data_IF_684109476811
#
_entry.id   IF_684109476811
#
_cell.length_a   1.000
_cell.length_b   1.000
_cell.length_c   1.000
_cell.angle_alpha   90.00
_cell.angle_beta   90.00
_cell.angle_gamma   90.00
#
_symmetry.space_group_name_H-M   'P 1'
#
loop_
_entity.id
_entity.type
_entity.pdbx_description
1 polymer ?
#
# COMPACT_ATOMS: atom_id res chain seq x y z
N UNK A 1 22.87 35.73 6.20
CA UNK A 1 22.26 34.83 4.92
C UNK A 1 23.28 33.74 4.66
N UNK A 2 22.67 32.09 4.49
CA UNK A 2 23.81 31.51 4.41
C UNK A 2 24.79 31.67 3.22
N UNK A 3 25.60 31.27 2.59
CA UNK A 3 26.63 31.28 1.80
C UNK A 3 27.73 32.80 2.00
N UNK A 4 27.30 33.58 2.95
CA UNK A 4 27.73 34.70 3.35
C UNK A 4 27.39 36.15 2.24
N UNK A 5 26.10 36.28 2.36
CA UNK A 5 25.72 37.11 0.96
C UNK A 5 25.13 38.56 2.43
N UNK A 6 25.42 39.60 2.15
CA UNK A 6 25.17 40.91 3.09
C UNK A 6 24.39 41.68 1.85
N UNK A 7 23.59 42.22 2.41
CA UNK A 7 22.74 43.33 1.91
C UNK A 7 22.09 42.75 0.66
N UNK A 8 21.52 41.52 0.34
CA UNK A 8 20.78 40.81 -0.75
C UNK A 8 19.60 42.05 -1.24
N UNK A 9 19.40 42.33 -2.49
CA UNK A 9 18.41 42.83 -2.60
C UNK A 9 17.05 41.81 -3.29
N UNK A 10 16.03 42.51 -3.87
CA UNK A 10 14.84 41.84 -4.18
C UNK A 10 15.08 40.82 -5.60
N UNK A 11 16.22 41.58 -6.69
CA UNK A 11 16.75 41.02 -7.78
C UNK A 11 17.84 40.39 -7.44
N UNK A 12 18.37 40.06 -7.05
CA UNK A 12 19.40 39.14 -6.49
C UNK A 12 18.70 37.68 -5.82
N UNK A 13 17.35 37.15 -5.07
CA UNK A 13 16.57 36.41 -5.11
C UNK A 13 16.33 35.87 -5.93
N UNK A 14 15.64 36.89 -7.14
CA UNK A 14 15.24 35.99 -8.68
C UNK A 14 15.94 35.45 -9.17
N UNK A 15 17.57 36.02 -9.11
CA UNK A 15 19.03 35.70 -9.57
C UNK A 15 19.69 34.56 -8.69
N UNK A 16 19.55 34.19 -7.45
CA UNK A 16 20.09 33.10 -6.66
C UNK A 16 20.88 32.29 -7.92
N UNK A 17 19.79 31.90 -8.35
CA UNK A 17 20.65 30.12 -9.29
C UNK A 17 21.78 30.61 -10.56
N UNK A 18 21.59 31.88 -10.93
CA UNK A 18 22.52 32.06 -11.60
C UNK A 18 24.00 32.54 -10.52
N UNK A 19 23.88 33.20 -9.39
CA UNK A 19 24.81 33.70 -8.98
C UNK A 19 25.36 32.22 -7.84
N UNK A 20 24.50 31.47 -7.65
CA UNK A 20 25.54 30.37 -7.41
C UNK A 20 26.22 29.93 -8.17
N UNK A 21 26.29 29.69 -9.65
CA UNK A 21 27.07 29.34 -10.67
C UNK A 21 28.39 30.12 -10.52
N UNK A 22 28.41 31.36 -9.71
CA UNK A 22 29.77 32.11 -9.69
C UNK A 22 30.46 31.67 -8.50
N UNK A 23 31.69 32.16 -8.64
CA UNK A 23 32.60 31.96 -7.45
C UNK A 23 32.36 33.15 -6.90
N UNK A 24 33.05 33.06 -5.46
CA UNK A 24 33.45 34.15 -4.41
C UNK A 24 34.15 35.24 -5.15
N UNK A 25 34.91 35.09 -5.70
CA UNK A 25 36.08 36.31 -6.26
C UNK A 25 35.16 36.85 -7.92
N UNK A 26 34.54 36.56 -8.28
CA UNK A 26 33.64 36.63 -9.83
C UNK A 26 32.17 37.08 -9.09
N UNK A 27 31.66 37.06 -8.08
CA UNK A 27 30.47 37.70 -7.17
C UNK A 27 31.13 39.31 -6.60
N UNK A 28 32.16 38.78 -6.28
CA UNK A 28 33.18 40.80 -5.35
C UNK A 28 33.28 41.40 -6.29
N UNK A 29 34.00 41.25 -7.90
CA UNK A 29 34.12 41.75 -8.78
C UNK A 29 32.65 42.77 -9.14
N UNK A 30 31.49 41.79 -9.49
CA UNK A 30 30.12 42.69 -9.18
C UNK A 30 29.59 42.89 -8.49
N UNK A 31 30.31 43.37 -7.22
CA UNK A 31 30.39 44.41 -6.14
C UNK A 31 29.09 43.83 -5.17
N UNK A 32 29.16 42.11 -5.04
CA UNK A 32 28.28 41.44 -3.79
C UNK A 32 29.29 41.17 -2.79
N UNK A 33 28.84 41.93 -1.28
CA UNK A 33 29.73 41.84 -0.52
C UNK A 33 29.25 40.21 0.54
N UNK A 34 30.16 39.83 -0.07
CA UNK A 34 29.94 37.98 0.27
C UNK A 34 31.63 37.84 1.68
N UNK A 35 30.92 37.91 2.91
CA UNK A 35 31.91 37.49 3.87
C UNK A 35 31.78 36.08 4.09
N UNK A 36 32.79 35.51 4.08
CA UNK A 36 33.15 34.19 4.57
C UNK A 36 33.14 33.61 5.80
N UNK A 37 33.60 34.34 6.53
CA UNK A 37 34.16 33.83 8.03
C UNK A 37 32.43 34.36 8.79
N UNK A 38 31.48 35.13 8.56
CA UNK A 38 30.35 35.40 8.92
C UNK A 38 29.14 33.68 8.05
N UNK A 39 29.71 33.59 7.24
CA UNK A 39 29.01 32.04 6.38
C UNK A 39 29.69 30.88 7.69
N UNK A 40 30.67 30.33 7.82
CA UNK A 40 31.61 29.42 8.48
C UNK A 40 30.64 29.81 10.17
N UNK A 41 30.56 31.15 10.66
CA UNK A 41 30.32 30.99 12.10
C UNK A 41 28.38 30.60 11.84
N UNK A 42 27.56 31.19 11.17
CA UNK A 42 26.24 31.04 11.04
C UNK A 42 26.45 29.07 10.80
N UNK A 43 27.23 28.48 9.91
CA UNK A 43 27.16 26.88 9.61
C UNK A 43 27.65 26.81 10.35
N UNK A 44 28.40 26.87 11.76
CA UNK A 44 29.01 26.59 12.90
C UNK A 44 28.02 26.80 13.99
N UNK A 45 26.86 27.56 13.69
CA UNK A 45 25.77 28.25 15.04
C UNK A 45 24.42 26.87 14.70
N UNK A 46 24.19 26.06 13.28
CA UNK A 46 23.79 25.86 13.56
C UNK A 46 24.27 24.18 14.05
N UNK A 47 25.40 23.99 13.34
CA UNK A 47 26.52 23.11 13.82
C UNK A 47 26.20 22.99 16.13
N UNK A 48 26.03 24.13 16.33
CA UNK A 48 26.15 24.06 17.85
C UNK A 48 25.32 22.58 18.44
N UNK A 49 24.77 22.12 17.87
CA UNK A 49 24.26 20.80 18.15
C UNK A 49 25.18 19.82 18.07
N UNK A 50 26.22 19.87 17.12
CA UNK A 50 27.60 19.30 16.58
C UNK A 50 28.26 18.96 17.49
N UNK A 51 29.38 17.71 17.72
CA UNK A 51 30.13 17.27 18.66
C UNK A 51 31.81 18.72 17.35
N UNK A 52 31.76 19.16 18.63
CA UNK A 52 33.22 20.46 18.01
C UNK A 52 34.35 19.96 17.30
N UNK A 53 34.78 18.38 17.74
CA UNK A 53 35.86 17.97 16.89
C UNK A 53 35.55 17.80 15.38
N UNK A 54 34.06 17.65 15.03
CA UNK A 54 33.52 17.30 13.68
C UNK A 54 33.45 18.97 13.36
N UNK A 55 32.78 19.94 13.59
CA UNK A 55 32.44 21.08 13.27
C UNK A 55 34.16 21.66 12.69
N UNK A 56 35.25 21.52 13.15
CA UNK A 56 36.75 22.12 12.89
C UNK A 56 36.86 21.05 11.10
N UNK A 57 36.87 19.53 10.95
CA UNK A 57 37.38 19.41 9.91
C UNK A 57 36.11 20.27 9.05
N UNK A 58 34.76 20.15 8.84
CA UNK A 58 34.03 20.72 8.02
C UNK A 58 34.54 22.04 7.88
N UNK A 59 34.59 23.10 8.92
CA UNK A 59 35.26 24.34 8.77
C UNK A 59 36.30 24.42 7.69
N UNK A 60 37.12 23.51 7.86
CA UNK A 60 38.71 23.59 7.10
C UNK A 60 38.53 22.96 5.84
N UNK A 61 37.44 21.96 5.54
CA UNK A 61 37.19 21.58 4.23
C UNK A 61 36.29 22.94 3.80
N UNK A 62 35.39 23.25 4.10
CA UNK A 62 34.77 24.98 3.58
C UNK A 62 35.57 25.95 3.38
N UNK A 63 36.83 26.22 4.08
CA UNK A 63 37.77 27.01 3.91
C UNK A 63 38.77 26.49 2.45
N UNK A 64 38.61 25.38 2.64
CA UNK A 64 39.79 24.98 0.88
C UNK A 64 39.25 25.28 -0.04
N UNK A 65 37.62 24.90 -0.40
CA UNK A 65 36.71 25.24 -1.23
C UNK A 65 36.60 26.31 -1.67
N UNK A 66 36.98 27.44 -0.50
CA UNK A 66 36.52 29.17 -0.72
C UNK A 66 37.98 29.76 -1.25
N UNK A 67 38.97 28.89 -0.61
CA UNK A 67 40.16 29.64 -1.37
C UNK A 67 40.57 29.16 -2.57
N UNK A 68 40.34 27.43 -2.97
CA UNK A 68 40.68 27.61 -4.52
C UNK A 68 39.43 27.77 -5.28
N UNK A 69 38.56 29.15 -4.94
CA UNK A 69 37.63 30.02 -5.85
C UNK A 69 36.80 28.94 -6.19
N UNK A 70 35.97 27.65 -5.43
CA UNK A 70 35.14 26.95 -6.45
C UNK A 70 34.02 27.56 -6.16
N UNK A 71 32.97 27.08 -7.10
CA UNK A 71 31.38 27.92 -7.38
C UNK A 71 30.60 27.80 -5.96
N UNK A 72 29.78 28.80 -5.61
CA UNK A 72 28.85 28.89 -4.56
C UNK A 72 28.11 27.62 -4.55
N UNK A 73 27.48 26.85 -5.53
CA UNK A 73 26.94 25.63 -5.61
C UNK A 73 27.81 24.38 -4.97
N UNK A 74 29.07 24.50 -5.10
CA UNK A 74 29.82 23.41 -4.64
C UNK A 74 30.03 23.42 -3.64
N UNK A 75 30.43 24.82 -3.12
CA UNK A 75 30.32 25.02 -1.78
C UNK A 75 29.14 24.70 -0.63
N UNK A 76 27.55 25.27 -1.37
CA UNK A 76 26.68 24.52 -0.62
C UNK A 76 26.25 23.34 -0.84
N UNK A 77 26.25 22.31 -1.57
CA UNK A 77 26.51 21.23 -1.96
C UNK A 77 27.20 21.01 -0.83
N UNK A 78 28.39 20.78 -0.67
CA UNK A 78 29.31 20.48 0.27
C UNK A 78 29.10 20.67 1.74
N UNK A 79 28.34 21.91 1.67
CA UNK A 79 27.46 21.89 3.02
C UNK A 79 26.57 21.44 3.51
N UNK A 80 25.52 21.35 2.75
CA UNK A 80 24.11 20.36 2.64
C UNK A 80 24.76 18.94 3.14
N UNK A 81 25.41 18.46 2.46
CA UNK A 81 25.99 16.97 2.53
C UNK A 81 26.73 16.41 4.16
N UNK A 82 27.63 17.81 4.40
CA UNK A 82 28.06 17.16 6.00
C UNK A 82 26.40 17.00 6.82
N UNK A 83 26.34 17.87 6.57
CA UNK A 83 24.66 18.73 7.41
C UNK A 83 23.92 17.64 7.89
N UNK A 84 23.31 16.81 6.53
CA UNK A 84 22.34 15.62 6.37
C UNK A 84 23.05 14.52 6.72
N UNK A 85 24.30 14.46 6.63
CA UNK A 85 25.40 13.21 6.91
C UNK A 85 25.45 12.72 8.19
N UNK A 86 25.24 14.14 9.10
CA UNK A 86 24.98 13.85 10.64
C UNK A 86 23.93 14.07 10.92
N UNK A 87 22.73 14.99 10.46
CA UNK A 87 21.76 14.90 11.04
C UNK A 87 20.87 13.65 11.21
N UNK A 88 21.10 13.14 10.52
CA UNK A 88 20.82 11.35 9.66
C UNK A 88 22.02 10.22 10.46
N UNK A 89 22.84 10.57 11.46
CA UNK A 89 24.22 9.87 11.57
C UNK A 89 24.35 8.66 10.00
N UNK A 90 25.03 9.32 9.30
CA UNK A 90 24.85 8.02 7.75
C UNK A 90 26.15 9.03 7.01
N UNK A 91 26.80 7.55 6.11
CA UNK A 91 27.86 8.05 5.17
C UNK A 91 27.68 9.08 4.03
N UNK A 92 28.64 10.10 3.99
CA UNK A 92 27.92 11.15 3.15
C UNK A 92 27.80 10.43 1.25
N UNK A 93 28.53 8.85 1.38
CA UNK A 93 27.85 8.01 0.14
C UNK A 93 26.07 7.91 0.29
N UNK A 94 25.52 7.80 0.82
CA UNK A 94 24.19 7.76 1.34
C UNK A 94 23.78 9.00 0.97
N UNK A 95 23.82 10.35 1.54
CA UNK A 95 23.92 11.63 1.21
C UNK A 95 23.54 11.66 -0.46
N UNK A 96 24.46 11.21 -1.16
CA UNK A 96 25.01 11.63 -2.59
C UNK A 96 23.73 10.20 -3.02
N UNK A 97 22.95 9.33 -2.57
CA UNK A 97 22.30 8.90 -2.83
C UNK A 97 20.78 9.91 -2.84
N UNK A 98 20.94 10.39 -1.61
CA UNK A 98 19.44 10.77 -1.28
C UNK A 98 19.63 12.41 -2.29
N UNK A 99 21.13 13.04 -3.18
CA UNK A 99 20.65 13.96 -3.88
C UNK A 99 21.04 13.93 -4.81
N UNK A 100 20.51 12.75 -5.70
CA UNK A 100 20.40 11.34 -7.20
C UNK A 100 18.91 11.27 -7.15
N UNK A 101 18.10 10.68 -6.07
CA UNK A 101 16.74 11.04 -6.01
C UNK A 101 16.05 12.06 -5.88
N UNK A 102 16.74 13.04 -5.05
CA UNK A 102 16.01 14.33 -5.37
C UNK A 102 16.63 15.41 -4.93
N UNK A 103 17.82 15.74 -6.68
CA UNK A 103 18.53 16.96 -6.54
C UNK A 103 18.08 18.20 -6.06
N UNK A 104 16.95 18.77 -5.81
CA UNK A 104 16.75 20.13 -5.30
C UNK A 104 17.86 20.36 -3.54
N UNK A 105 17.85 19.28 -2.73
CA UNK A 105 18.23 19.35 -1.77
C UNK A 105 19.43 19.75 -1.33
N UNK A 106 20.64 19.58 -2.62
CA UNK A 106 21.69 19.93 -2.74
C UNK A 106 21.92 21.22 -2.94
N UNK A 107 20.96 22.14 -2.85
CA UNK A 107 20.95 23.51 -2.70
C UNK A 107 20.28 24.29 -1.80
N UNK A 108 19.29 23.54 -1.28
CA UNK A 108 18.45 23.66 -0.37
C UNK A 108 18.60 24.48 0.97
N UNK A 109 18.45 25.52 1.70
CA UNK A 109 18.71 25.82 2.96
C UNK A 109 18.48 24.98 4.05
N UNK A 110 19.79 25.07 4.69
CA UNK A 110 20.13 24.38 5.67
C UNK A 110 19.20 24.55 7.19
N UNK A 111 18.67 25.70 7.43
CA UNK A 111 17.76 26.31 7.96
C UNK A 111 16.32 25.66 7.54
N UNK A 112 15.78 25.61 6.25
CA UNK A 112 14.42 24.76 6.27
C UNK A 112 14.53 23.46 6.34
N UNK A 113 15.44 23.03 5.81
CA UNK A 113 16.00 21.67 6.16
C UNK A 113 16.15 21.52 7.30
N UNK A 114 16.31 21.54 8.66
CA UNK A 114 16.91 21.80 9.76
C UNK A 114 15.16 21.75 10.43
N UNK A 115 14.38 22.91 10.21
CA UNK A 115 13.13 23.38 10.75
C UNK A 115 12.08 22.24 10.39
N UNK A 116 12.22 21.68 8.73
CA UNK A 116 11.24 20.55 8.88
C UNK A 116 11.85 19.30 9.23
N UNK A 117 13.11 18.92 9.10
CA UNK A 117 13.26 18.06 10.30
C UNK A 117 12.86 17.48 11.55
N UNK A 118 12.73 19.10 12.17
CA UNK A 118 12.03 19.08 13.29
C UNK A 118 10.61 18.70 13.24
N UNK A 119 10.37 19.20 12.53
CA UNK A 119 8.74 19.14 12.41
C UNK A 119 8.38 17.32 12.01
N UNK A 120 9.01 16.82 11.56
CA UNK A 120 8.90 15.48 10.83
C UNK A 120 9.23 14.76 11.95
N UNK A 121 10.35 14.60 12.51
CA UNK A 121 10.61 14.33 14.10
C UNK A 121 9.59 14.38 15.50
N UNK A 122 9.78 15.48 15.34
CA UNK A 122 8.64 15.93 16.65
C UNK A 122 7.28 16.03 16.26
N UNK A 123 6.66 16.29 15.47
CA UNK A 123 4.90 16.49 15.17
C UNK A 123 4.30 15.62 14.78
N UNK A 124 5.78 14.48 13.71
CA UNK A 124 5.06 13.34 13.16
C UNK A 124 5.82 12.07 13.64
N UNK A 125 6.48 12.04 14.20
CA UNK A 125 7.67 10.92 14.96
C UNK A 125 7.92 9.85 13.69
N UNK A 126 8.41 10.97 12.40
CA UNK A 126 8.79 9.85 11.50
C UNK A 126 10.43 9.50 11.17
N UNK A 127 10.19 7.88 11.62
CA UNK A 127 12.00 7.60 11.33
C UNK A 127 12.12 7.86 10.26
N UNK A 128 13.92 8.11 10.11
CA UNK A 128 14.78 8.55 9.21
C UNK A 128 15.02 7.54 7.82
N UNK A 129 14.54 6.66 8.22
CA UNK A 129 14.60 5.33 6.85
C UNK A 129 13.05 6.20 6.04
N UNK A 130 12.00 6.16 6.64
CA UNK A 130 10.88 6.97 5.51
C UNK A 130 10.91 7.76 4.95
N UNK A 131 12.03 9.15 5.61
CA UNK A 131 12.44 10.51 4.95
C UNK A 131 13.58 9.81 3.59
N UNK A 132 14.03 9.11 3.85
CA UNK A 132 15.13 8.58 3.01
C UNK A 132 14.40 7.67 1.80
N UNK A 133 13.48 6.89 2.06
CA UNK A 133 12.64 6.58 1.05
C UNK A 133 11.65 7.32 0.52
N UNK A 134 11.70 8.98 0.59
CA UNK A 134 10.83 10.10 0.09
C UNK A 134 11.53 11.68 0.26
N UNK A 135 12.81 11.83 0.05
CA UNK A 135 13.43 12.95 0.54
C UNK A 135 12.58 13.93 -0.36
N UNK A 136 12.10 13.95 -1.26
CA UNK A 136 11.03 15.00 -1.77
C UNK A 136 10.50 15.78 -0.62
N UNK A 137 9.83 14.62 0.44
CA UNK A 137 8.92 15.66 1.94
C UNK A 137 10.06 17.02 2.08
N UNK A 138 11.65 17.03 2.36
CA UNK A 138 12.61 17.58 2.75
C UNK A 138 12.05 19.20 2.05
N UNK A 139 11.40 18.98 0.90
CA UNK A 139 11.72 20.55 0.39
C UNK A 139 10.38 21.24 0.67
N UNK A 140 9.49 20.75 1.61
CA UNK A 140 7.85 21.24 1.78
C UNK A 140 7.97 22.21 2.82
N UNK A 141 7.04 23.25 3.00
CA UNK A 141 7.20 24.25 3.82
C UNK A 141 7.30 24.16 5.61
N UNK A 142 7.93 24.14 6.08
CA UNK A 142 7.37 23.60 7.52
C UNK A 142 5.53 23.86 8.07
N UNK A 143 5.36 25.48 7.69
CA UNK A 143 4.05 25.74 7.76
C UNK A 143 3.21 24.68 7.64
N UNK A 144 3.63 24.41 6.25
CA UNK A 144 2.32 23.71 5.22
C UNK A 144 2.49 22.04 5.63
N UNK A 145 3.19 21.94 6.28
CA UNK A 145 3.38 20.72 7.16
C UNK A 145 3.05 20.58 8.37
N UNK A 146 2.71 21.55 9.17
CA UNK A 146 2.20 21.73 10.57
C UNK A 146 0.42 22.08 10.22
N UNK A 147 0.00 22.74 9.13
CA UNK A 147 -1.13 23.17 8.86
C UNK A 147 -2.22 22.04 8.46
N UNK A 148 -1.61 20.94 7.83
CA UNK A 148 -2.20 19.74 7.42
C UNK A 148 -2.65 19.31 8.99
N UNK A 149 -1.77 19.26 9.93
CA UNK A 149 -2.35 18.58 11.43
C UNK A 149 -3.12 18.87 11.90
N UNK A 150 -2.56 20.55 12.13
CA UNK A 150 -3.76 21.28 12.75
C UNK A 150 -4.94 21.36 12.07
N UNK A 151 -5.32 21.30 10.54
CA UNK A 151 -6.39 21.38 10.03
C UNK A 151 -7.51 20.72 9.78
N UNK A 152 -6.69 19.32 10.16
CA UNK A 152 -7.32 17.88 9.62
C UNK A 152 -6.47 17.04 10.55
N UNK A 153 -6.93 16.66 11.84
CA UNK A 153 -6.16 15.81 12.94
C UNK A 153 -6.78 14.24 12.18
N UNK A 154 -7.66 13.89 11.62
CA UNK A 154 -8.25 12.70 11.17
C UNK A 154 -8.67 13.16 9.77
N UNK A 155 -8.41 11.86 9.47
CA UNK A 155 -8.91 11.65 7.55
C UNK A 155 -10.08 10.60 7.73
N UNK A 156 -11.23 10.40 7.06
CA UNK A 156 -11.87 9.14 7.35
C UNK A 156 -12.05 8.44 8.90
N UNK A 157 -12.03 9.59 9.73
CA UNK A 157 -11.79 8.55 11.20
C UNK A 157 -10.70 8.11 11.46
N UNK A 158 -9.65 8.20 10.61
CA UNK A 158 -8.29 7.98 10.45
C UNK A 158 -7.05 9.37 11.01
N UNK A 159 -6.37 8.68 12.12
CA UNK A 159 -5.72 9.53 12.52
C UNK A 159 -4.56 10.24 11.62
N UNK A 160 -4.29 11.28 11.19
CA UNK A 160 -3.66 11.86 9.86
C UNK A 160 -2.30 11.29 10.29
N UNK A 161 -1.79 11.36 11.10
CA UNK A 161 -0.16 10.82 11.68
C UNK A 161 -0.28 9.53 11.08
N UNK A 162 -0.86 8.35 10.82
CA UNK A 162 -1.03 7.34 10.91
C UNK A 162 -0.85 7.36 9.47
N UNK A 163 -1.37 7.71 8.70
CA UNK A 163 -1.81 8.24 7.09
C UNK A 163 -0.24 8.70 6.58
N UNK A 164 0.05 9.82 7.12
CA UNK A 164 1.33 10.52 6.92
C UNK A 164 2.62 9.23 7.00
N UNK A 165 2.39 8.64 8.17
CA UNK A 165 3.43 7.55 8.15
C UNK A 165 3.51 6.62 7.51
N UNK A 166 2.58 6.03 6.90
CA UNK A 166 2.49 5.42 5.78
C UNK A 166 2.60 5.65 4.12
N UNK A 167 2.29 7.34 4.34
CA UNK A 167 2.62 7.68 2.79
C UNK A 167 2.86 9.21 3.27
N UNK A 168 4.57 9.47 3.48
CA UNK A 168 4.72 11.11 3.31
C UNK A 168 4.74 11.73 2.41
N UNK A 169 4.28 11.41 1.23
CA UNK A 169 4.12 12.62 -0.11
C UNK A 169 2.77 13.23 0.57
N UNK A 170 1.99 12.78 1.04
CA UNK A 170 1.11 13.44 1.50
C UNK A 170 0.54 14.69 2.08
N UNK A 171 1.76 15.21 2.46
CA UNK A 171 2.47 16.38 3.09
C UNK A 171 2.64 17.30 2.50
N UNK A 172 2.69 16.92 0.93
CA UNK A 172 2.77 18.06 -0.08
C UNK A 172 1.69 18.71 -0.76
N UNK A 173 0.23 17.94 -0.21
CA UNK A 173 -1.37 18.51 -0.30
C UNK A 173 -1.83 19.25 0.02
N UNK A 174 -2.79 20.13 -0.08
CA UNK A 174 -3.49 20.94 0.56
C UNK A 174 -4.31 20.88 1.71
N UNK A 175 -4.66 20.81 2.97
CA UNK A 175 -5.52 20.64 3.57
C UNK A 175 -7.01 20.93 2.81
N UNK A 176 -7.51 21.93 2.05
CA UNK A 176 -8.91 22.04 1.18
C UNK A 176 -8.84 20.94 0.11
N UNK A 177 -7.62 20.76 -0.37
CA UNK A 177 -7.51 19.13 -1.16
C UNK A 177 -7.99 18.03 -1.03
N UNK A 178 -7.37 17.87 0.27
CA UNK A 178 -7.86 16.41 1.36
C UNK A 178 -8.87 15.98 1.42
N UNK A 179 -9.39 17.34 1.90
CA UNK A 179 -10.72 17.37 2.01
C UNK A 179 -11.92 17.66 1.89
N UNK A 180 -11.41 18.08 0.53
CA UNK A 180 -12.34 17.52 -0.97
C UNK A 180 -12.33 15.99 -0.92
N UNK A 181 -11.18 15.20 -1.25
CA UNK A 181 -11.05 14.24 -1.29
C UNK A 181 -11.46 13.30 -0.45
N UNK A 182 -11.22 13.29 0.37
CA UNK A 182 -12.17 12.68 1.80
C UNK A 182 -13.84 13.05 1.89
N UNK A 183 -14.73 14.34 1.70
CA UNK A 183 -15.96 14.28 1.24
C UNK A 183 -16.32 13.45 0.13
N UNK A 184 -15.64 13.40 -0.97
CA UNK A 184 -15.92 12.00 -2.48
C UNK A 184 -15.73 11.16 -1.74
N UNK A 185 -14.75 10.55 -0.66
CA UNK A 185 -14.49 9.47 -0.38
C UNK A 185 -15.91 8.72 0.52
N UNK A 186 -16.13 9.66 1.36
CA UNK A 186 -17.80 9.70 2.15
C UNK A 186 -18.68 9.41 1.39
N UNK A 187 -19.05 10.28 -0.12
CA UNK A 187 -20.19 9.98 -0.56
C UNK A 187 -20.34 8.38 -1.57
N UNK A 188 -19.14 7.67 -1.29
CA UNK A 188 -19.16 6.83 -1.91
C UNK A 188 -18.87 5.46 -1.15
N UNK A 189 -19.29 6.17 0.45
CA UNK A 189 -18.92 4.82 1.43
C UNK A 189 -18.01 4.41 1.50
N UNK A 190 -16.81 4.66 1.49
CA UNK A 190 -15.51 4.54 1.62
C UNK A 190 -15.16 4.73 3.28
N UNK A 191 -14.56 3.57 3.97
CA UNK A 191 -14.11 3.41 5.14
C UNK A 191 -12.89 3.79 5.47
N UNK A 192 -12.52 4.08 6.58
CA UNK A 192 -11.07 3.68 7.26
C UNK A 192 -10.31 2.83 6.43
N UNK A 193 -10.93 1.67 7.02
CA UNK A 193 -9.94 0.54 6.19
C UNK A 193 -9.56 0.35 4.70
N UNK A 194 -10.12 0.85 4.09
CA UNK A 194 -10.16 1.11 2.63
C UNK A 194 -8.85 2.14 2.68
N UNK A 195 -9.24 3.49 3.20
CA UNK A 195 -8.02 4.55 2.94
C UNK A 195 -6.81 3.60 3.50
N UNK A 196 -6.71 2.80 4.63
CA UNK A 196 -5.10 3.01 5.56
C UNK A 196 -4.69 1.42 4.57
N UNK A 197 -5.21 0.76 3.48
CA UNK A 197 -4.83 -0.13 2.63
C UNK A 197 -4.69 0.91 1.32
N UNK A 198 -4.69 2.11 0.96
CA UNK A 198 -4.09 2.66 0.10
C UNK A 198 -4.12 4.08 0.31
N UNK A 199 -3.87 4.74 0.95
CA UNK A 199 -3.43 6.30 1.63
C UNK A 199 -3.19 7.18 0.30
N UNK A 200 -2.50 6.69 -0.48
CA UNK A 200 -2.14 7.15 -2.19
C UNK A 200 -3.04 8.01 -2.54
N UNK A 201 -4.41 7.67 -2.92
CA UNK A 201 -5.45 7.98 -3.13
C UNK A 201 -5.63 9.93 -2.93
N UNK A 202 -4.96 10.13 -1.67
CA UNK A 202 -4.89 11.18 -1.27
C UNK A 202 -4.36 12.02 -2.43
N UNK A 203 -3.14 11.85 -2.85
CA UNK A 203 -2.59 12.66 -3.72
C UNK A 203 -3.18 12.80 -5.20
N UNK A 204 -4.54 12.19 -5.66
CA UNK A 204 -5.31 12.76 -6.73
C UNK A 204 -5.90 13.91 -6.85
N UNK A 205 -6.54 14.14 -7.47
CA UNK A 205 -7.61 15.43 -7.94
C UNK A 205 -8.77 15.40 -7.61
N UNK A 206 -9.16 15.84 -6.73
CA UNK A 206 -10.67 15.61 -6.45
C UNK A 206 -11.61 14.97 -7.70
N UNK A 207 -11.51 15.54 -9.03
CA UNK A 207 -12.04 15.25 -10.06
C UNK A 207 -11.75 13.86 -10.67
N UNK A 208 -10.67 13.93 -10.56
CA UNK A 208 -10.33 12.15 -10.60
C UNK A 208 -10.98 10.94 -9.62
N UNK A 209 -10.46 11.44 -8.73
CA UNK A 209 -11.13 10.61 -7.68
C UNK A 209 -12.56 10.22 -7.90
N UNK A 210 -13.35 11.32 -7.62
CA UNK A 210 -14.74 11.22 -8.23
C UNK A 210 -15.50 10.42 -9.51
N UNK A 211 -14.27 10.79 -10.60
CA UNK A 211 -14.80 10.22 -11.71
C UNK A 211 -14.42 8.61 -12.19
N UNK A 212 -13.06 8.18 -11.02
CA UNK A 212 -12.92 7.18 -10.96
C UNK A 212 -13.78 6.03 -10.06
N UNK A 213 -14.34 6.64 -8.92
CA UNK A 213 -15.42 6.04 -7.99
C UNK A 213 -16.77 5.95 -8.70
N UNK A 214 -16.94 6.89 -9.40
CA UNK A 214 -18.54 6.82 -10.05
C UNK A 214 -17.92 5.46 -11.18
N UNK A 215 -17.10 5.49 -12.01
CA UNK A 215 -17.42 4.28 -12.59
C UNK A 215 -17.17 3.22 -12.44
N UNK A 216 -16.53 2.69 -11.48
CA UNK A 216 -16.21 1.70 -10.75
C UNK A 216 -17.45 1.20 -9.59
N UNK A 217 -18.39 2.10 -9.28
CA UNK A 217 -19.14 2.24 -8.21
C UNK A 217 -20.60 1.90 -9.43
N UNK A 218 -20.44 2.11 -10.57
CA UNK A 218 -21.61 2.31 -11.29
C UNK A 218 -21.82 1.04 -11.94
N UNK A 219 -20.51 0.38 -11.80
CA UNK A 219 -20.35 -0.95 -12.98
C UNK A 219 -20.54 -2.35 -12.14
N UNK A 220 -21.32 -2.95 -12.51
CA UNK A 220 -22.25 -4.38 -11.75
C UNK A 220 -20.84 -5.45 -11.92
N UNK A 221 -19.49 -4.60 -12.51
CA UNK A 221 -18.84 -5.76 -12.38
C UNK A 221 -17.51 -5.45 -11.38
N UNK A 222 -17.70 -4.81 -10.74
CA UNK A 222 -17.09 -4.21 -9.73
C UNK A 222 -18.10 -4.05 -8.12
N UNK A 223 -19.12 -3.70 -8.12
CA UNK A 223 -20.09 -3.59 -7.43
C UNK A 223 -19.72 -4.37 -6.01
N UNK A 224 -19.96 -5.44 -6.32
CA UNK A 224 -19.35 -6.92 -5.69
C UNK A 224 -18.00 -6.96 -4.96
N UNK A 225 -17.33 -6.19 -5.04
CA UNK A 225 -15.77 -5.81 -5.23
C UNK A 225 -16.20 -4.48 -3.71
N UNK A 226 -17.00 -3.85 -3.62
CA UNK A 226 -16.46 -2.23 -2.89
C UNK A 226 -16.46 -3.01 -1.32
N UNK A 227 -17.01 -3.80 -0.92
CA UNK A 227 -17.11 -4.79 0.41
C UNK A 227 -14.99 -4.79 0.36
N UNK A 228 -14.65 -4.96 0.01
CA UNK A 228 -13.27 -5.18 -0.16
C UNK A 228 -12.17 -4.21 0.19
N UNK A 229 -11.22 -4.71 1.99
CA UNK A 229 -10.15 -3.18 2.10
C UNK A 229 -9.41 -2.84 1.35
N UNK A 230 -9.10 -3.47 -0.12
CA UNK A 230 -8.22 -3.47 -1.39
C UNK A 230 -8.96 -2.39 -2.31
N UNK A 231 -10.32 -2.02 -2.61
CA UNK A 231 -11.35 -1.71 -3.61
C UNK A 231 -10.30 -0.26 -4.17
N UNK A 232 -10.12 0.41 -3.07
CA UNK A 232 -9.58 1.61 -3.53
C UNK A 232 -7.85 1.80 -4.49
N UNK A 233 -7.71 0.42 -4.32
CA UNK A 233 -5.94 0.01 -5.72
C UNK A 233 -7.09 0.00 -6.75
N UNK A 234 -8.27 -0.06 -7.22
CA UNK A 234 -8.79 -0.19 -8.59
C UNK A 234 -8.76 1.62 -8.91
N UNK A 235 -8.85 2.15 -8.13
CA UNK A 235 -9.23 3.63 -8.41
C UNK A 235 -7.96 4.29 -8.27
N UNK A 236 -6.55 3.27 -7.48
CA UNK A 236 -5.82 4.07 -7.57
C UNK A 236 -4.53 3.50 -9.30
N UNK A 237 -5.04 2.01 -9.71
CA UNK A 237 -4.32 1.50 -11.06
C UNK A 237 -5.69 1.43 -12.08
N UNK A 238 -6.10 2.15 -12.06
CA UNK A 238 -7.43 2.52 -13.09
C UNK A 238 -7.03 2.27 -14.35
N UNK A 239 -6.35 2.80 -15.27
CA UNK A 239 -5.36 2.96 -16.34
C UNK A 239 -5.06 1.69 -16.70
N UNK A 240 -5.45 0.42 -15.89
CA UNK A 240 -4.92 -1.07 -16.00
C UNK A 240 -6.10 -1.57 -15.52
N UNK A 241 -7.13 -1.22 -14.84
CA UNK A 241 -8.22 -2.37 -14.81
C UNK A 241 -9.10 -2.16 -15.85
N UNK A 242 -9.69 -1.17 -16.45
CA UNK A 242 -10.47 -1.09 -17.83
C UNK A 242 -10.09 -2.71 -19.09
N UNK A 243 -8.59 -1.90 -19.51
CA UNK A 243 -8.10 -2.94 -20.38
C UNK A 243 -7.62 -4.64 -19.79
N UNK A 244 -7.91 -4.82 -18.72
CA UNK A 244 -7.99 -5.67 -18.00
C UNK A 244 -8.94 -6.91 -17.88
N UNK A 245 -10.09 -5.93 -17.41
CA UNK A 245 -11.57 -6.21 -17.54
C UNK A 245 -11.88 -7.07 -18.72
N UNK A 246 -11.75 -6.17 -19.92
CA UNK A 246 -11.94 -6.77 -21.25
C UNK A 246 -11.75 -7.64 -21.43
N UNK A 247 -9.93 -7.73 -21.31
CA UNK A 247 -8.92 -9.19 -21.79
C UNK A 247 -9.56 -10.45 -20.99
N UNK A 248 -10.06 -10.02 -19.76
CA UNK A 248 -11.02 -11.22 -18.52
C UNK A 248 -12.51 -11.28 -18.94
N UNK A 249 -12.59 -10.37 -19.65
CA UNK A 249 -14.17 -11.05 -19.93
C UNK A 249 -14.50 -11.70 -21.25
N UNK A 250 -13.19 -11.55 -22.19
CA UNK A 250 -13.55 -12.05 -23.64
C UNK A 250 -12.76 -13.42 -23.85
N UNK A 251 -11.88 -13.63 -22.42
CA UNK A 251 -11.72 -15.61 -22.65
C UNK A 251 -12.85 -16.21 -21.21
N UNK A 252 -13.48 -15.50 -20.55
CA UNK A 252 -14.81 -15.42 -19.78
C UNK A 252 -14.33 -15.97 -18.36
N UNK A 253 -13.07 -15.50 -17.76
CA UNK A 253 -12.23 -15.79 -16.95
C UNK A 253 -12.58 -15.16 -15.14
N UNK A 254 -12.61 -16.05 -14.65
CA UNK A 254 -12.72 -14.73 -13.21
C UNK A 254 -12.07 -13.97 -12.78
N UNK A 255 -12.38 -12.74 -11.94
CA UNK A 255 -11.66 -11.39 -12.10
C UNK A 255 -11.45 -11.26 -10.54
N UNK A 256 -10.73 -10.88 -9.79
CA UNK A 256 -10.54 -10.22 -8.41
C UNK A 256 -9.39 -8.94 -8.03
N UNK A 257 -9.73 -7.93 -7.15
CA UNK A 257 -8.77 -7.45 -6.90
C UNK A 257 -7.45 -7.56 -7.20
N UNK A 258 -7.19 -8.45 -6.93
CA UNK A 258 -5.88 -8.86 -6.48
C UNK A 258 -5.41 -9.04 -7.91
N UNK A 259 -5.99 -9.41 -9.19
CA UNK A 259 -5.53 -9.99 -10.70
C UNK A 259 -5.22 -8.50 -11.30
N UNK A 260 -6.00 -7.28 -11.17
CA UNK A 260 -5.88 -6.20 -11.68
C UNK A 260 -4.84 -5.63 -10.96
N UNK A 261 -4.51 -5.85 -9.54
CA UNK A 261 -3.08 -5.38 -9.36
C UNK A 261 -1.39 -5.90 -9.84
N UNK A 262 -1.80 -6.77 -10.47
CA UNK A 262 -0.40 -8.05 -11.18
C UNK A 262 0.54 -6.93 -11.99
N UNK A 263 1.79 -7.21 -11.96
CA UNK A 263 2.24 -6.33 -12.93
C UNK A 263 1.80 -7.42 -14.31
N UNK A 264 1.94 -6.32 -15.41
CA UNK A 264 1.95 -6.96 -17.05
C UNK A 264 2.58 -8.75 -17.42
N UNK A 265 3.72 -8.72 -16.65
CA UNK A 265 3.98 -9.94 -16.80
C UNK A 265 3.31 -10.84 -16.39
N UNK A 266 2.85 -11.05 -15.30
CA UNK A 266 2.13 -12.04 -14.12
C UNK A 266 0.39 -11.97 -15.06
N UNK A 267 0.08 -10.68 -15.18
CA UNK A 267 -1.13 -10.82 -15.81
C UNK A 267 -1.14 -11.82 -17.12
N UNK A 268 -0.67 -11.57 -17.77
CA UNK A 268 -0.22 -12.37 -19.29
C UNK A 268 -0.10 -13.97 -19.00
N UNK A 269 0.38 -13.98 -18.07
CA UNK A 269 0.93 -15.56 -17.37
C UNK A 269 -0.49 -15.92 -16.69
N UNK A 270 -1.34 -14.81 -15.98
CA UNK A 270 -2.53 -15.64 -16.09
C UNK A 270 -3.72 -15.43 -16.88
N UNK A 271 -3.48 -14.82 -17.69
CA UNK A 271 -4.62 -14.87 -18.97
C UNK A 271 -4.08 -16.47 -19.74
N UNK A 272 -3.12 -16.93 -20.07
CA UNK A 272 -2.44 -18.09 -20.95
C UNK A 272 -2.35 -18.73 -19.95
N UNK A 273 -2.59 -19.50 -18.66
CA UNK A 273 -2.22 -20.53 -17.90
C UNK A 273 -3.53 -20.44 -17.01
N UNK A 274 -4.50 -19.93 -16.50
CA UNK A 274 -5.15 -20.27 -15.77
C UNK A 274 -5.01 -19.66 -13.92
N UNK A 275 -3.89 -19.69 -13.82
CA UNK A 275 -3.25 -19.86 -12.26
C UNK A 275 -1.72 -18.98 -12.51
N UNK A 276 -1.90 -17.95 -11.41
CA UNK A 276 -0.71 -17.70 -10.75
C UNK A 276 -0.65 -18.43 -9.44
N UNK A 277 -0.37 -19.55 -9.42
CA UNK A 277 -0.19 -20.46 -8.07
C UNK A 277 -0.22 -19.35 -6.96
N UNK A 278 -0.04 -18.41 -6.37
CA UNK A 278 -0.43 -17.78 -5.30
C UNK A 278 -1.22 -16.45 -5.18
N UNK A 279 -2.01 -16.26 -6.24
CA UNK A 279 -2.55 -14.92 -6.27
C UNK A 279 -4.04 -14.64 -6.08
N UNK A 280 -4.45 -15.83 -6.68
CA UNK A 280 -5.79 -16.10 -7.43
C UNK A 280 -7.03 -16.10 -5.81
N UNK A 281 -6.08 -16.90 -4.93
CA UNK A 281 -7.04 -17.13 -3.69
C UNK A 281 -7.01 -16.11 -2.74
N UNK A 282 -6.07 -15.45 -2.22
CA UNK A 282 -5.47 -14.62 -1.12
C UNK A 282 -6.82 -13.84 -0.93
N UNK A 283 -7.39 -13.01 -2.04
CA UNK A 283 -8.65 -12.42 -1.55
C UNK A 283 -9.77 -13.52 -0.99
N UNK A 284 -9.89 -14.67 -1.43
CA UNK A 284 -10.72 -15.75 -0.90
C UNK A 284 -10.40 -16.53 0.41
N UNK A 285 -9.36 -16.72 0.70
CA UNK A 285 -8.87 -16.71 1.56
C UNK A 285 -8.57 -15.92 2.72
N UNK A 286 -8.55 -14.30 2.78
CA UNK A 286 -9.05 -13.36 4.01
C UNK A 286 -10.55 -13.35 3.80
N UNK A 287 -11.16 -13.56 2.89
CA UNK A 287 -12.47 -13.29 3.37
C UNK A 287 -13.00 -14.30 4.05
N UNK A 288 -12.80 -15.64 3.96
CA UNK A 288 -12.95 -16.97 5.33
C UNK A 288 -12.64 -16.74 6.42
N UNK A 289 -11.41 -16.10 6.52
CA UNK A 289 -10.60 -15.71 7.74
C UNK A 289 -11.64 -15.04 8.74
N UNK A 290 -11.64 -13.54 7.61
CA UNK A 290 -12.71 -12.95 8.45
C UNK A 290 -14.28 -13.26 9.08
N UNK A 291 -14.68 -14.13 7.81
CA UNK A 291 -15.98 -14.68 8.31
C UNK A 291 -16.23 -16.25 9.37
N UNK A 292 -14.97 -16.65 9.50
CA UNK A 292 -14.78 -17.66 10.54
C UNK A 292 -14.22 -17.34 11.76
N UNK A 293 -13.59 -16.05 11.67
CA UNK A 293 -12.40 -15.46 12.86
C UNK A 293 -11.43 -16.42 13.08
N UNK A 294 -11.23 -17.09 11.58
CA UNK A 294 -9.52 -17.61 11.88
C UNK A 294 -8.52 -16.56 11.52
N UNK A 295 -7.26 -17.07 11.77
CA UNK A 295 -5.69 -16.61 11.11
C UNK A 295 -5.64 -16.96 9.21
N UNK A 296 -5.38 -16.29 8.69
CA UNK A 296 -4.99 -16.76 7.28
C UNK A 296 -4.35 -17.64 6.96
N UNK A 297 -3.38 -18.27 7.34
CA UNK A 297 -2.49 -19.59 7.77
C UNK A 297 -3.43 -20.47 8.04
N UNK A 298 -4.68 -20.39 8.76
CA UNK A 298 -5.08 -21.47 9.21
C UNK A 298 -6.29 -22.01 7.78
N UNK A 299 -6.99 -21.05 7.11
CA UNK A 299 -7.80 -21.31 6.27
C UNK A 299 -7.17 -21.63 5.31
N UNK A 300 -5.77 -21.17 4.76
CA UNK A 300 -4.94 -21.94 3.77
C UNK A 300 -4.43 -23.26 4.14
N UNK A 301 -3.99 -23.60 5.38
CA UNK A 301 -3.89 -25.17 5.17
C UNK A 301 -4.74 -25.70 5.42
N UNK A 302 -5.98 -25.82 5.87
CA UNK A 302 -7.18 -26.45 5.36
C UNK A 302 -7.45 -26.12 4.80
N UNK A 303 -7.54 -25.30 3.07
CA UNK A 303 -7.99 -25.80 1.99
C UNK A 303 -6.95 -26.37 1.22
N UNK A 304 -5.62 -26.48 1.43
CA UNK A 304 -4.86 -27.31 0.82
C UNK A 304 -5.21 -29.07 0.51
N UNK A 305 -5.86 -29.56 1.79
CA UNK A 305 -6.85 -30.57 2.11
C UNK A 305 -7.49 -31.34 0.78
N UNK A 306 -7.94 -30.01 0.11
CA UNK A 306 -9.13 -30.15 -0.42
C UNK A 306 -8.72 -30.22 -2.52
N UNK A 307 -8.77 -30.91 -2.86
CA UNK A 307 -8.46 -31.44 -4.40
C UNK A 307 -8.81 -29.86 -5.01
N UNK A 308 -8.56 -28.55 -5.68
CA UNK A 308 -9.00 -28.06 -6.80
C UNK A 308 -9.59 -26.34 -5.56
N UNK A 309 -9.31 -26.60 -4.62
CA UNK A 309 -8.98 -25.40 -3.82
C UNK A 309 -8.94 -24.18 -4.06
N UNK A 310 -7.81 -24.18 -5.28
CA UNK A 310 -7.59 -22.88 -6.19
C UNK A 310 -8.01 -22.31 -6.88
N UNK A 311 -9.62 -23.26 -7.60
CA UNK A 311 -10.39 -23.06 -8.54
C UNK A 311 -11.25 -22.20 -8.24
N UNK A 312 -11.94 -22.14 -6.82
CA UNK A 312 -13.23 -21.25 -6.42
C UNK A 312 -12.97 -19.69 -5.90
N UNK A 313 -13.64 -19.62 -7.05
CA UNK A 313 -14.27 -18.06 -6.93
C UNK A 313 -14.35 -17.42 -5.63
N UNK A 314 -14.01 -16.02 -5.39
CA UNK A 314 -14.46 -15.38 -4.25
C UNK A 314 -16.06 -15.33 -4.72
N UNK A 315 -16.72 -14.76 -5.43
CA UNK A 315 -17.84 -14.57 -5.30
C UNK A 315 -18.95 -15.96 -5.04
N UNK A 316 -18.44 -17.16 -5.74
CA UNK A 316 -19.23 -18.72 -5.30
C UNK A 316 -19.07 -18.61 -4.18
N UNK A 317 -17.45 -18.07 -3.14
CA UNK A 317 -17.47 -18.47 -1.92
C UNK A 317 -18.56 -17.67 -1.33
N UNK A 318 -18.60 -16.42 -1.57
CA UNK A 318 -19.44 -15.67 -0.53
C UNK A 318 -20.98 -16.18 -0.88
N UNK A 319 -21.67 -17.00 -2.30
CA UNK A 319 -22.67 -17.13 -2.41
C UNK A 319 -23.12 -18.67 -0.99
N UNK A 320 -22.48 -19.58 -1.31
CA UNK A 320 -21.98 -20.51 -0.51
C UNK A 320 -22.12 -20.35 0.76
N UNK A 321 -21.22 -19.59 1.54
CA UNK A 321 -21.40 -19.55 2.66
C UNK A 321 -22.27 -18.68 3.14
N UNK A 322 -23.12 -17.58 2.49
CA UNK A 322 -24.29 -16.77 2.84
C UNK A 322 -25.25 -17.72 3.17
N UNK A 323 -25.63 -18.61 2.42
CA UNK A 323 -26.47 -19.45 1.94
C UNK A 323 -26.43 -20.10 3.41
N UNK A 324 -25.26 -20.82 3.42
CA UNK A 324 -24.80 -22.28 4.71
C UNK A 324 -25.55 -21.80 5.98
N UNK A 325 -25.04 -20.20 6.16
CA UNK A 325 -25.40 -19.58 7.28
C UNK A 325 -26.63 -19.17 7.78
N UNK A 326 -27.63 -18.88 6.66
CA UNK A 326 -29.18 -18.72 6.48
C UNK A 326 -29.85 -20.13 6.90
N UNK A 327 -29.42 -21.15 6.47
CA UNK A 327 -29.74 -22.44 6.54
C UNK A 327 -29.29 -22.90 7.77
N UNK A 328 -28.43 -22.66 9.06
CA UNK A 328 -28.46 -22.62 10.46
C UNK A 328 -26.66 -23.23 10.33
N UNK A 329 -26.52 -23.37 9.30
CA UNK A 329 -25.07 -24.21 9.11
C UNK A 329 -24.13 -23.36 10.03
N UNK A 330 -23.44 -23.79 11.18
CA UNK A 330 -22.44 -22.71 12.24
C UNK A 330 -20.84 -23.25 11.58
N UNK A 331 -20.21 -21.89 11.98
CA UNK A 331 -19.30 -21.89 11.61
C UNK A 331 -18.31 -23.28 11.60
N UNK A 332 -17.62 -23.96 12.97
CA UNK A 332 -17.28 -24.97 12.89
C UNK A 332 -17.56 -26.40 11.83
N UNK A 333 -18.69 -26.27 11.57
CA UNK A 333 -19.28 -26.98 10.56
C UNK A 333 -18.62 -26.44 9.33
N UNK A 334 -18.44 -25.39 8.65
CA UNK A 334 -18.39 -24.99 7.80
C UNK A 334 -16.48 -24.97 7.29
N UNK A 335 -16.06 -24.67 8.88
CA UNK A 335 -14.72 -24.78 8.61
C UNK A 335 -14.22 -26.36 9.16
N UNK A 336 -14.52 -27.46 8.82
CA UNK A 336 -14.78 -29.14 8.93
C UNK A 336 -14.60 -29.21 7.34
N UNK A 337 -15.82 -28.40 7.10
CA UNK A 337 -16.15 -29.19 5.56
C UNK A 337 -15.74 -28.19 4.09
N UNK A 338 -14.31 -27.08 4.67
CA UNK A 338 -14.60 -25.90 3.78
C UNK A 338 -13.89 -26.54 2.46
N UNK A 339 -13.76 -27.39 1.74
CA UNK A 339 -13.92 -28.13 0.95
C UNK A 339 -15.70 -27.69 -0.10
N UNK A 340 -16.41 -27.57 0.31
CA UNK A 340 -17.76 -27.65 0.04
C UNK A 340 -17.70 -26.25 -0.95
N UNK A 341 -16.79 -24.96 -0.90
CA UNK A 341 -16.65 -23.70 -1.21
C UNK A 341 -16.13 -24.02 -3.29
N UNK A 342 -15.72 -25.59 -3.55
CA UNK A 342 -15.22 -25.34 -5.09
C UNK A 342 -16.56 -25.84 -5.56
N UNK A 343 -17.53 -26.52 -4.95
CA UNK A 343 -18.46 -26.31 -6.02
C UNK A 343 -19.71 -25.44 -6.50
N UNK A 344 -20.16 -25.27 -7.33
CA UNK A 344 -20.66 -24.71 -7.75
C UNK A 344 -22.00 -24.29 -6.42
N UNK A 345 -22.61 -22.98 -6.51
CA UNK A 345 -23.39 -22.23 -6.00
C UNK A 345 -25.01 -23.03 -6.34
N UNK A 346 -25.17 -23.38 -7.43
CA UNK A 346 -26.60 -23.52 -7.50
C UNK A 346 -26.61 -25.33 -7.14
N UNK A 347 -24.99 -25.65 -7.32
CA UNK A 347 -25.09 -27.62 -6.80
C UNK A 347 -25.20 -27.52 -5.66
N UNK A 348 -24.59 -26.53 -4.80
CA UNK A 348 -24.60 -26.84 -3.16
C UNK A 348 -26.09 -26.72 -2.87
N UNK A 349 -26.68 -25.89 -3.57
CA UNK A 349 -27.80 -25.67 -2.68
C UNK A 349 -28.70 -26.67 -2.87
N UNK A 350 -29.09 -26.78 -4.25
CA UNK A 350 -29.66 -28.20 -4.33
C UNK A 350 -29.67 -29.64 -3.75
N UNK A 351 -28.44 -30.34 -3.63
CA UNK A 351 -28.16 -31.10 -2.60
C UNK A 351 -28.10 -31.01 -1.47
N UNK A 352 -28.33 -29.66 -0.78
CA UNK A 352 -28.37 -29.58 0.73
C UNK A 352 -29.77 -29.18 1.06
N UNK A 353 -30.45 -28.94 0.14
CA UNK A 353 -31.93 -28.75 0.08
C UNK A 353 -32.61 -30.33 -0.44
N UNK A 354 -31.98 -31.47 -1.02
CA UNK A 354 -32.35 -32.97 -1.10
C UNK A 354 -32.01 -33.08 -0.05
N UNK A 355 -30.69 -33.60 1.18
CA UNK A 355 -30.40 -34.03 2.14
C UNK A 355 -31.10 -34.64 2.71
N UNK A 356 -32.32 -33.85 3.25
CA UNK A 356 -33.47 -34.37 4.36
C UNK A 356 -34.47 -35.28 3.48
N UNK A 357 -33.95 -35.42 2.02
CA UNK A 357 -35.47 -36.23 1.74
C UNK A 357 -34.88 -37.90 1.15
N UNK A 358 -33.52 -38.06 1.78
CA UNK A 358 -32.34 -39.18 1.55
C UNK A 358 -32.86 -40.09 2.16
N UNK A 359 -33.10 -41.47 2.24
CA UNK A 359 -33.76 -42.48 3.14
C UNK A 359 -32.39 -42.58 3.75
N UNK A 360 -30.80 -42.60 3.24
CA UNK A 360 -29.75 -43.12 3.47
C UNK A 360 -29.23 -41.87 4.66
N UNK A 361 -29.70 -41.18 4.58
CA UNK A 361 -29.65 -39.99 6.30
C UNK A 361 -30.50 -39.43 6.89
N UNK A 362 -31.49 -40.29 7.34
CA UNK A 362 -32.39 -40.25 7.98
C UNK A 362 -31.91 -40.82 9.40
N UNK A 363 -32.30 -40.55 10.65
CA UNK A 363 -33.21 -39.50 10.66
C UNK A 363 -32.37 -38.11 10.35
N UNK A 364 -32.84 -37.23 9.57
CA UNK A 364 -31.71 -36.03 9.42
C UNK A 364 -32.03 -35.23 10.72
N UNK A 365 -32.26 -35.00 11.26
CA UNK A 365 -32.52 -34.34 12.99
C UNK A 365 -30.91 -34.50 13.43
N UNK A 366 -30.30 -35.84 13.54
CA UNK A 366 -29.08 -35.89 13.84
C UNK A 366 -27.78 -34.91 13.45
N UNK A 367 -28.09 -34.67 11.92
CA UNK A 367 -26.90 -34.13 11.00
C UNK A 367 -26.81 -32.78 11.08
N UNK A 368 -28.29 -32.28 11.49
CA UNK A 368 -28.52 -30.82 11.75
C UNK A 368 -27.38 -30.25 12.73
N UNK A 369 -27.06 -30.68 13.58
CA UNK A 369 -25.87 -30.40 14.77
C UNK A 369 -24.94 -31.06 14.70
N UNK A 370 -24.28 -31.78 13.64
CA UNK A 370 -23.33 -32.78 13.62
C UNK A 370 -22.47 -32.40 13.16
N UNK A 371 -20.85 -32.42 13.96
CA UNK A 371 -19.78 -31.67 13.13
C UNK A 371 -19.52 -32.22 12.26
N UNK A 372 -20.10 -32.93 11.27
CA UNK A 372 -20.04 -33.57 9.89
C UNK A 372 -20.73 -32.88 8.84
N UNK A 373 -22.01 -32.56 9.09
CA UNK A 373 -23.09 -32.27 7.87
C UNK A 373 -22.30 -31.70 7.08
N UNK A 374 -21.77 -30.78 6.76
CA UNK A 374 -20.63 -30.19 5.24
C UNK A 374 -20.41 -31.49 4.79
N UNK A 375 -19.10 -32.33 5.32
CA UNK A 375 -18.59 -33.75 4.45
C UNK A 375 -20.12 -34.44 3.86
N UNK A 376 -20.83 -34.54 4.63
CA UNK A 376 -22.09 -35.11 4.37
C UNK A 376 -22.45 -34.64 3.47
N UNK A 377 -22.70 -33.11 3.35
CA UNK A 377 -23.41 -32.36 1.88
C UNK A 377 -22.26 -32.95 0.27
N UNK A 378 -20.97 -32.52 0.97
CA UNK A 378 -19.96 -32.68 0.02
C UNK A 378 -19.95 -34.14 -0.52
N UNK A 379 -19.99 -35.64 0.30
CA UNK A 379 -20.02 -37.03 -0.13
C UNK A 379 -21.42 -36.96 -0.62
N UNK A 380 -22.48 -36.08 -0.39
CA UNK A 380 -23.44 -36.56 -1.39
C UNK A 380 -23.44 -36.12 -2.87
N UNK A 381 -22.89 -34.88 -2.98
CA UNK A 381 -22.09 -34.41 -4.23
C UNK A 381 -21.34 -35.17 -5.23
N UNK A 382 -20.46 -35.54 -4.42
CA UNK A 382 -19.40 -36.59 -5.05
C UNK A 382 -20.33 -37.74 -5.71
N UNK A 383 -20.73 -38.70 -4.54
CA UNK A 383 -21.52 -39.76 -4.49
C UNK A 383 -22.61 -40.10 -5.97
N UNK A 384 -23.14 -39.22 -6.24
CA UNK A 384 -23.97 -38.76 -6.98
C UNK A 384 -23.58 -38.78 -8.49
N UNK A 385 -22.47 -37.22 -8.64
CA UNK A 385 -21.49 -37.20 -9.66
C UNK A 385 -20.89 -37.90 -10.34
N UNK A 386 -20.90 -39.34 -9.57
CA UNK A 386 -20.03 -40.37 -10.17
C UNK A 386 -18.45 -40.24 -9.99
N UNK A 387 -18.32 -39.30 -8.95
CA UNK A 387 -16.43 -40.04 -8.89
C UNK A 387 -16.54 -40.86 -7.80
N UNK A 388 -16.16 -41.68 -8.75
CA UNK A 388 -15.54 -42.83 -8.71
C UNK A 388 -14.00 -42.66 -8.17
N UNK A 389 -13.25 -41.64 -7.40
CA UNK A 389 -11.95 -41.35 -6.80
C UNK A 389 -10.90 -41.45 -7.99
N UNK A 390 -10.97 -40.81 -9.57
CA UNK A 390 -10.07 -41.46 -10.48
C UNK A 390 -11.23 -40.62 -11.59
N UNK A 391 -10.88 -39.43 -11.66
CA UNK A 391 -10.10 -38.84 -13.29
C UNK A 391 -10.22 -37.57 -13.46
N UNK A 392 -8.91 -36.75 -13.59
CA UNK A 392 -9.13 -35.69 -14.52
C UNK A 392 -9.27 -34.11 -13.73
N UNK A 393 -8.59 -34.01 -12.74
CA UNK A 393 -7.76 -32.66 -12.86
C UNK A 393 -5.96 -32.72 -12.41
N UNK A 394 -5.23 -33.49 -13.43
CA UNK A 394 -3.97 -34.11 -14.01
C UNK A 394 -2.97 -35.05 -13.05
N UNK A 395 -2.50 -35.31 -13.10
CA UNK A 395 -1.08 -36.88 -12.79
C UNK A 395 -0.72 -36.57 -11.50
N UNK A 396 -1.41 -36.19 -10.60
CA UNK A 396 -0.95 -36.64 -9.03
C UNK A 396 -2.08 -37.06 -7.82
N UNK A 397 -2.40 -37.97 -7.08
CA UNK A 397 -3.01 -38.38 -6.06
C UNK A 397 -4.27 -38.65 -5.58
N UNK A 398 -4.11 -39.85 -5.42
CA UNK A 398 -5.67 -40.98 -5.01
C UNK A 398 -6.28 -40.17 -3.75
N UNK A 399 -7.48 -40.00 -4.14
CA UNK A 399 -8.25 -39.17 -2.37
C UNK A 399 -8.46 -40.18 -1.57
N UNK A 400 -7.56 -40.00 -0.52
CA UNK A 400 -7.32 -40.67 1.16
C UNK A 400 -9.02 -40.60 1.51
N UNK A 401 -9.87 -39.82 1.18
CA UNK A 401 -11.13 -38.79 1.89
C UNK A 401 -12.47 -40.05 1.49
N UNK A 402 -12.84 -40.94 0.82
CA UNK A 402 -13.45 -41.62 0.39
C UNK A 402 -13.48 -42.92 1.52
N UNK A 403 -12.55 -43.64 1.68
CA UNK A 403 -12.12 -44.31 2.58
C UNK A 403 -12.65 -44.01 4.01
N UNK A 404 -11.39 -42.63 4.60
CA UNK A 404 -12.18 -42.36 5.79
C UNK A 404 -13.14 -41.51 6.16
N UNK A 405 -14.27 -41.51 5.33
CA UNK A 405 -15.50 -41.25 5.72
C UNK A 405 -16.35 -42.46 5.77
N UNK A 406 -16.34 -43.30 4.85
CA UNK A 406 -16.57 -44.99 4.86
C UNK A 406 -16.07 -45.30 6.32
N UNK A 407 -14.97 -44.82 6.79
CA UNK A 407 -14.41 -45.60 8.33
C UNK A 407 -15.07 -44.86 9.30
N UNK A 408 -15.51 -43.91 8.96
CA UNK A 408 -15.87 -42.93 10.17
C UNK A 408 -17.80 -42.65 10.24
N UNK A 409 -18.75 -43.72 9.10
CA UNK A 409 -19.56 -43.67 9.38
C UNK A 409 -19.98 -45.60 9.96
N UNK A 410 -18.61 -46.38 9.94
CA UNK A 410 -19.08 -47.15 11.36
C UNK A 410 -18.75 -47.26 12.14
#
# INVERSE_FOLDING_TARGET
>A
MELGFRDVSGRDIFQYQTLLKKSPKDLRKESYNICYNNNLEHFAQFSQEYEFTKTNEVTLKLKKLYEVDSNLQLIKESMNTEYISYKFNCSLFRVQQLFRMYPPLKCQSILITARLLDVLHKDYQMPDSKIFQSPSILSLHNESARSLLQNMPFILGVKTLEIVKKFPLMLRQSSDRVKQVENILKSYNITDEHLLCCPRILAFSPSTVKKRLHYLCNSESFLSMKSQKKFLWLVYHNKNVIPRLDALKAIDRPFSISVFMMTNTNFEKFLKFGSCRQTHNKDTFQYLANVLNLKENEVVLKLQEFPGSQNATIKNCIQVIEYLFRAGVTKKQIFNGLGVIVYDFEVVKFYFEDLPTRSAYQPFSDWTSHYNLIQLLIYAIEVDSGYKGSKVYGPRMKSEYAEKFAACLR
#
